data_IF_320482833519
#
_entry.id   IF_320482833519
#
_cell.length_a   1.000
_cell.length_b   1.000
_cell.length_c   1.000
_cell.angle_alpha   90.00
_cell.angle_beta   90.00
_cell.angle_gamma   90.00
#
_symmetry.space_group_name_H-M   'P 1'
#
loop_
_entity.id
_entity.type
_entity.pdbx_description
1 polymer ?
#
# COMPACT_ATOMS: atom_id res chain seq x y z
N UNK A 1 -4.27 -38.20 39.70
CA UNK A 1 -3.07 -39.17 38.72
C UNK A 1 -3.23 -39.49 37.97
N UNK A 2 -1.80 -38.75 37.01
CA UNK A 2 -1.16 -38.85 36.27
C UNK A 2 0.15 -37.80 36.14
N UNK A 3 1.29 -38.52 35.83
CA UNK A 3 2.72 -38.08 36.41
C UNK A 3 3.35 -36.96 35.23
N UNK A 4 4.03 -35.62 35.78
CA UNK A 4 4.79 -34.70 35.55
C UNK A 4 6.10 -34.78 35.43
N UNK A 5 6.33 -35.64 33.88
CA UNK A 5 7.65 -36.15 33.92
C UNK A 5 7.88 -35.95 32.05
N UNK A 6 8.20 -35.15 31.18
CA UNK A 6 8.53 -34.76 30.29
C UNK A 6 9.36 -33.72 29.62
N UNK A 7 10.07 -33.12 30.15
CA UNK A 7 10.68 -32.28 30.16
C UNK A 7 11.22 -32.01 28.76
N UNK A 8 10.66 -31.57 27.66
CA UNK A 8 11.84 -30.95 26.28
C UNK A 8 12.97 -30.17 26.74
N UNK A 9 14.46 -30.53 26.59
CA UNK A 9 15.27 -29.64 26.78
C UNK A 9 15.58 -28.70 25.64
N UNK A 10 15.69 -27.24 26.04
CA UNK A 10 15.71 -26.42 25.46
C UNK A 10 17.02 -26.05 25.54
N UNK A 11 17.34 -26.30 24.13
CA UNK A 11 18.78 -26.04 23.56
C UNK A 11 19.19 -24.33 23.39
N UNK A 12 20.12 -24.32 24.48
CA UNK A 12 20.63 -22.70 24.37
C UNK A 12 21.12 -22.45 23.43
N UNK A 13 20.88 -21.30 22.43
CA UNK A 13 20.86 -20.82 21.60
C UNK A 13 22.46 -20.05 21.75
N UNK A 14 23.56 -20.86 21.24
CA UNK A 14 24.66 -20.15 21.33
C UNK A 14 24.68 -18.40 20.89
N UNK A 15 25.57 -17.72 21.38
CA UNK A 15 25.52 -16.55 20.84
C UNK A 15 26.61 -16.68 20.40
N UNK A 16 26.45 -16.31 19.13
CA UNK A 16 27.56 -16.17 17.95
C UNK A 16 27.73 -15.20 18.09
N UNK A 17 29.10 -14.72 18.98
CA UNK A 17 29.43 -13.39 18.78
C UNK A 17 30.50 -13.02 17.13
N UNK A 18 30.01 -11.47 17.17
CA UNK A 18 31.64 -11.45 15.81
C UNK A 18 31.39 -12.18 14.66
N UNK A 19 30.26 -12.54 13.62
CA UNK A 19 30.77 -11.83 12.29
C UNK A 19 30.54 -10.56 12.00
N UNK A 20 31.61 -9.93 11.42
CA UNK A 20 31.92 -8.78 10.72
C UNK A 20 31.10 -8.56 9.37
N UNK A 21 29.93 -7.26 9.16
CA UNK A 21 29.33 -6.77 8.46
C UNK A 21 30.60 -6.25 7.34
N UNK A 22 30.75 -6.68 6.53
CA UNK A 22 31.68 -7.38 5.32
C UNK A 22 31.03 -7.12 4.00
N UNK A 23 31.09 -5.89 3.51
CA UNK A 23 31.57 -5.93 1.77
C UNK A 23 30.63 -6.89 1.19
N UNK A 24 28.89 -7.06 0.65
CA UNK A 24 28.58 -8.19 0.03
C UNK A 24 27.41 -7.30 -0.84
N UNK A 25 27.01 -5.44 -0.71
CA UNK A 25 26.75 -5.21 -0.94
C UNK A 25 26.66 -4.05 -2.10
N UNK A 26 28.01 -4.18 -2.60
CA UNK A 26 28.17 -3.24 -3.42
C UNK A 26 28.31 -3.37 -4.61
N UNK A 27 27.52 -4.35 -4.96
CA UNK A 27 27.01 -4.37 -6.52
C UNK A 27 25.77 -3.27 -7.66
N UNK A 28 24.95 -2.72 -6.97
CA UNK A 28 24.24 -2.18 -7.78
C UNK A 28 24.79 -2.03 -9.00
N UNK A 29 25.07 -2.59 -10.06
CA UNK A 29 25.75 -2.27 -11.56
C UNK A 29 24.00 -2.12 -12.10
N UNK A 30 23.70 -0.46 -12.68
CA UNK A 30 22.80 0.14 -13.47
C UNK A 30 22.51 -0.80 -14.76
N UNK A 31 21.34 -1.54 -14.58
CA UNK A 31 20.79 -2.24 -15.11
C UNK A 31 19.02 -1.50 -15.36
N UNK A 32 18.78 -0.40 -15.95
CA UNK A 32 17.84 0.06 -17.06
C UNK A 32 18.18 -0.14 -18.04
N UNK A 33 17.98 -1.10 -18.53
CA UNK A 33 17.51 -1.95 -19.91
C UNK A 33 16.01 -2.97 -19.60
N UNK A 34 14.97 -2.83 -19.73
CA UNK A 34 13.73 -3.74 -20.19
C UNK A 34 13.99 -4.37 -21.43
N UNK A 35 14.57 -5.23 -21.90
CA UNK A 35 15.06 -6.06 -22.71
C UNK A 35 14.17 -7.28 -22.31
N UNK A 36 13.07 -7.35 -21.55
CA UNK A 36 13.17 -8.45 -21.01
C UNK A 36 12.32 -9.43 -21.71
N UNK A 37 12.52 -10.40 -21.68
CA UNK A 37 11.79 -12.11 -22.80
C UNK A 37 12.10 -11.41 -24.53
N UNK A 38 12.95 -11.94 -25.17
CA UNK A 38 13.26 -12.05 -26.18
C UNK A 38 12.72 -13.46 -26.94
N UNK A 39 12.19 -14.55 -26.07
CA UNK A 39 11.85 -15.44 -26.44
C UNK A 39 10.69 -16.07 -26.11
N UNK A 40 9.35 -15.18 -26.11
CA UNK A 40 8.33 -15.48 -25.94
C UNK A 40 7.84 -16.06 -27.01
N UNK A 41 6.98 -17.50 -27.03
CA UNK A 41 6.61 -18.50 -27.68
C UNK A 41 6.12 -17.78 -28.96
N UNK A 42 6.44 -17.75 -30.14
CA UNK A 42 5.98 -17.11 -31.60
C UNK A 42 4.77 -17.66 -31.62
N UNK A 43 3.68 -16.22 -31.44
CA UNK A 43 2.23 -16.26 -32.12
C UNK A 43 1.06 -15.62 -30.78
N UNK A 44 1.31 -15.46 -29.49
CA UNK A 44 0.47 -14.62 -29.01
C UNK A 44 -0.19 -13.80 -29.26
N UNK A 45 -0.80 -13.93 -30.22
CA UNK A 45 -1.94 -13.03 -30.83
C UNK A 45 -3.11 -11.92 -29.98
N UNK A 46 -2.33 -11.02 -29.46
CA UNK A 46 -3.18 -10.22 -28.86
C UNK A 46 -2.22 -9.46 -27.50
N UNK A 47 -1.31 -10.05 -27.11
CA UNK A 47 -0.13 -9.87 -26.37
C UNK A 47 -0.24 -8.24 -26.29
N UNK A 48 0.00 -7.37 -25.18
CA UNK A 48 0.39 -6.36 -25.46
C UNK A 48 1.57 -6.23 -25.45
N UNK A 49 2.26 -5.98 -26.82
CA UNK A 49 3.61 -5.59 -26.75
C UNK A 49 3.90 -4.28 -26.42
N UNK A 50 3.64 -4.08 -24.73
CA UNK A 50 3.39 -2.64 -24.39
C UNK A 50 5.15 -1.78 -24.64
N UNK A 51 5.28 -1.01 -25.30
CA UNK A 51 6.66 -0.36 -26.14
C UNK A 51 6.90 -0.82 -27.23
N UNK A 52 6.23 -2.29 -28.08
CA UNK A 52 7.02 -2.17 -29.41
C UNK A 52 6.35 -1.59 -30.69
N UNK A 53 5.37 -0.65 -30.30
CA UNK A 53 5.19 0.18 -31.71
C UNK A 53 5.98 1.66 -31.11
N UNK A 54 7.26 1.81 -30.60
CA UNK A 54 8.05 2.89 -30.19
C UNK A 54 8.81 2.50 -31.05
N UNK A 55 9.03 2.75 -32.02
CA UNK A 55 10.59 3.21 -32.76
C UNK A 55 10.68 4.56 -32.05
N UNK A 56 12.24 5.47 -31.85
CA UNK A 56 12.12 6.35 -31.33
C UNK A 56 12.88 6.72 -32.40
N UNK A 57 12.30 8.08 -33.20
CA UNK A 57 12.84 8.82 -34.06
C UNK A 57 14.55 8.76 -33.64
N UNK A 58 15.36 8.94 -34.31
CA UNK A 58 17.22 9.43 -34.09
C UNK A 58 17.42 10.29 -33.17
N UNK A 59 17.11 10.35 -31.83
CA UNK A 59 17.38 10.87 -30.78
C UNK A 59 18.60 11.40 -30.91
N UNK A 60 18.95 12.91 -31.42
CA UNK A 60 20.23 13.48 -31.25
C UNK A 60 20.24 13.91 -29.60
N UNK A 61 21.33 12.85 -28.91
CA UNK A 61 21.19 13.00 -27.66
C UNK A 61 21.37 14.24 -26.99
N UNK A 62 20.45 14.85 -26.42
CA UNK A 62 20.48 15.70 -25.17
C UNK A 62 22.11 15.29 -24.12
N UNK A 63 22.97 16.80 -24.48
CA UNK A 63 24.03 16.25 -23.83
C UNK A 63 23.58 16.18 -22.16
N UNK A 64 22.81 15.12 -21.68
CA UNK A 64 22.55 14.87 -20.18
C UNK A 64 24.05 14.31 -19.85
N UNK A 65 24.82 15.12 -18.82
CA UNK A 65 25.59 14.56 -18.17
C UNK A 65 24.98 13.61 -16.95
N UNK A 66 25.00 12.36 -17.02
CA UNK A 66 23.90 11.34 -15.76
C UNK A 66 24.99 11.73 -14.20
N UNK A 67 23.85 12.73 -13.83
CA UNK A 67 24.45 13.24 -12.35
C UNK A 67 24.27 11.78 -11.59
N UNK A 68 25.68 11.65 -10.84
CA UNK A 68 25.79 10.59 -9.77
C UNK A 68 24.72 10.56 -8.85
N UNK A 69 23.76 9.49 -9.06
CA UNK A 69 23.07 9.53 -7.83
C UNK A 69 22.94 8.68 -6.80
N UNK A 70 24.33 7.94 -6.92
CA UNK A 70 24.67 7.38 -5.67
C UNK A 70 24.82 7.62 -4.63
N UNK A 71 23.93 7.22 -3.47
CA UNK A 71 23.88 7.90 -2.14
C UNK A 71 24.99 7.27 -1.64
N UNK A 72 25.29 8.22 -0.87
CA UNK A 72 27.01 8.05 -0.38
C UNK A 72 26.22 7.62 1.34
N UNK A 73 26.49 6.35 1.16
CA UNK A 73 25.88 5.42 2.58
C UNK A 73 27.02 5.91 3.50
N UNK A 74 27.99 6.31 3.38
CA UNK A 74 29.29 6.59 4.45
C UNK A 74 28.65 8.21 4.62
N UNK A 75 28.10 8.59 4.44
CA UNK A 75 28.16 10.27 4.74
C UNK A 75 26.80 10.65 5.56
N UNK A 76 25.71 9.49 5.52
CA UNK A 76 24.99 9.00 6.31
C UNK A 76 25.49 8.78 8.29
N UNK A 77 24.76 9.21 9.25
CA UNK A 77 25.10 9.36 10.66
C UNK A 77 24.94 7.88 10.82
N UNK A 78 26.12 7.62 11.71
CA UNK A 78 26.37 5.94 12.14
C UNK A 78 25.53 5.66 13.33
N UNK A 79 25.29 6.84 13.91
CA UNK A 79 23.85 6.96 15.27
C UNK A 79 22.69 6.04 14.43
N UNK A 80 22.77 6.17 12.69
CA UNK A 80 20.96 5.81 12.18
C UNK A 80 20.77 4.40 12.52
N UNK A 81 22.12 3.57 12.23
CA UNK A 81 21.92 2.42 12.38
C UNK A 81 22.27 1.35 13.11
N UNK A 82 22.66 2.16 14.96
CA UNK A 82 22.66 1.43 15.82
C UNK A 82 21.69 0.66 16.52
N UNK A 83 20.52 1.25 15.96
CA UNK A 83 19.22 0.08 16.25
C UNK A 83 18.70 0.86 18.02
N UNK A 84 19.59 1.72 18.39
CA UNK A 84 18.53 2.13 19.75
C UNK A 84 18.28 3.50 20.28
N UNK A 85 17.52 3.64 19.49
CA UNK A 85 17.04 5.33 19.41
C UNK A 85 16.43 5.48 20.46
N UNK A 86 16.69 6.69 21.20
CA UNK A 86 15.94 7.27 22.96
C UNK A 86 14.79 7.74 22.51
N UNK A 87 13.47 7.84 23.42
CA UNK A 87 12.44 8.29 22.88
C UNK A 87 12.53 9.71 22.83
N UNK A 88 13.80 10.65 22.37
CA UNK A 88 13.56 12.23 22.28
C UNK A 88 14.15 12.38 20.83
N UNK A 89 15.55 11.18 20.53
CA UNK A 89 15.82 10.91 18.69
C UNK A 89 14.77 10.51 18.59
N UNK A 90 13.42 9.61 18.82
CA UNK A 90 12.48 9.54 18.23
C UNK A 90 11.59 10.76 17.75
N UNK A 91 11.41 11.61 18.95
CA UNK A 91 10.47 12.55 18.48
C UNK A 91 10.75 13.90 17.57
N UNK A 92 12.30 13.78 18.10
CA UNK A 92 13.16 14.75 17.55
C UNK A 92 12.92 14.40 15.43
N UNK A 93 13.35 13.23 15.45
CA UNK A 93 13.14 12.76 13.97
C UNK A 93 12.15 12.64 13.43
N UNK A 94 10.91 12.56 14.31
CA UNK A 94 9.60 12.61 13.50
C UNK A 94 8.64 14.17 13.75
N UNK A 95 9.66 14.90 14.81
CA UNK A 95 8.95 16.60 14.21
C UNK A 95 9.66 17.14 13.28
N UNK A 96 11.22 16.76 12.69
CA UNK A 96 11.61 17.53 11.88
C UNK A 96 11.70 16.63 10.48
N UNK A 97 11.07 15.81 10.03
CA UNK A 97 11.64 14.91 9.36
C UNK A 97 10.04 13.68 8.66
N UNK A 98 9.08 14.34 9.46
CA UNK A 98 7.86 13.40 8.76
C UNK A 98 6.51 14.33 9.01
N UNK A 99 6.23 14.36 7.42
CA UNK A 99 5.01 15.37 7.18
C UNK A 99 3.61 14.48 8.01
N UNK A 100 2.76 14.41 8.56
CA UNK A 100 2.05 13.13 9.09
C UNK A 100 0.49 13.60 7.88
N UNK A 101 0.57 12.18 7.46
CA UNK A 101 -0.68 12.23 7.09
C UNK A 101 -2.05 12.18 7.42
N UNK A 102 -2.70 12.95 6.85
CA UNK A 102 -4.50 13.26 7.30
C UNK A 102 -4.32 14.55 8.71
N UNK A 103 -3.45 14.62 9.07
CA UNK A 103 -3.50 15.91 10.04
C UNK A 103 -2.89 16.91 10.32
N UNK A 104 -2.66 17.63 11.45
CA UNK A 104 -1.24 18.90 11.69
C UNK A 104 0.25 18.02 11.99
N UNK A 105 0.91 18.34 11.46
CA UNK A 105 1.95 17.60 11.50
C UNK A 105 2.70 17.80 13.12
N UNK A 106 2.33 19.49 13.61
CA UNK A 106 2.69 19.72 15.41
C UNK A 106 2.29 18.79 16.06
N UNK A 107 0.98 18.65 15.90
CA UNK A 107 0.08 17.80 16.70
C UNK A 107 0.46 16.51 16.83
N UNK A 108 1.18 16.05 16.03
CA UNK A 108 2.13 14.51 15.90
C UNK A 108 2.68 14.17 16.83
N UNK A 109 3.60 15.24 17.06
CA UNK A 109 4.54 15.44 18.35
C UNK A 109 4.45 14.84 19.39
N UNK A 110 3.00 14.92 20.15
CA UNK A 110 2.97 14.48 21.17
C UNK A 110 2.47 13.21 21.12
N UNK A 111 2.44 12.14 20.44
CA UNK A 111 1.33 11.29 20.29
C UNK A 111 2.20 10.08 20.78
N UNK A 112 1.76 9.09 21.49
CA UNK A 112 2.31 7.61 21.69
C UNK A 112 3.11 7.50 20.97
N UNK A 113 4.59 6.93 21.89
CA UNK A 113 5.83 6.03 20.57
C UNK A 113 5.01 4.66 20.57
N UNK A 114 4.38 4.11 19.70
CA UNK A 114 4.27 2.64 19.69
C UNK A 114 4.94 1.42 19.48
N UNK A 115 4.78 0.29 20.35
CA UNK A 115 5.88 -0.55 20.35
C UNK A 115 6.28 -1.80 19.60
N UNK A 116 4.36 -2.12 20.43
CA UNK A 116 4.39 -3.56 19.77
C UNK A 116 2.67 -3.57 20.12
N UNK A 117 2.02 -4.47 19.09
CA UNK A 117 0.48 -5.04 19.30
C UNK A 117 0.77 -6.20 19.36
N UNK A 118 -0.36 -6.44 19.90
CA UNK A 118 -1.40 -7.86 20.25
C UNK A 118 -2.69 -8.04 20.37
N UNK A 119 -3.25 -9.04 19.53
CA UNK A 119 -4.85 -9.64 19.29
C UNK A 119 -5.49 -7.79 19.03
N UNK A 120 -6.21 -7.05 19.47
CA UNK A 120 -6.85 -5.93 18.89
C UNK A 120 -6.09 -4.71 19.86
N UNK A 121 -5.02 -4.48 20.56
CA UNK A 121 -4.33 -3.85 21.58
C UNK A 121 -2.84 -3.10 21.28
N UNK A 122 -3.09 -2.47 21.47
CA UNK A 122 -1.49 -1.47 21.38
C UNK A 122 -0.70 -0.83 21.94
N UNK A 123 0.39 -1.22 22.46
CA UNK A 123 1.36 -1.35 23.67
C UNK A 123 2.35 -0.08 23.47
N UNK A 124 2.30 1.06 24.06
CA UNK A 124 3.64 1.93 23.69
C UNK A 124 4.98 1.72 24.67
N UNK A 125 5.81 2.42 24.34
CA UNK A 125 7.62 2.77 25.25
C UNK A 125 7.03 2.44 26.41
N UNK A 126 5.97 2.46 27.29
CA UNK A 126 6.09 2.63 28.52
C UNK A 126 5.21 1.85 29.10
N UNK A 127 4.61 0.91 28.24
CA UNK A 127 4.34 -0.55 28.55
C UNK A 127 2.08 -0.39 28.37
N UNK A 128 1.89 0.80 28.37
CA UNK A 128 0.71 1.31 28.05
C UNK A 128 -0.38 0.82 27.40
N UNK A 129 -1.38 0.01 27.56
CA UNK A 129 -2.15 -0.41 26.51
C UNK A 129 -3.57 0.30 26.14
N UNK A 130 -3.80 0.25 24.66
CA UNK A 130 -4.49 0.98 24.47
C UNK A 130 -5.47 0.30 23.30
N UNK A 131 -6.61 -0.22 23.69
CA UNK A 131 -7.29 -0.75 22.88
C UNK A 131 -7.81 -0.12 21.21
N UNK A 132 -7.44 -0.89 20.50
CA UNK A 132 -7.64 -0.23 19.16
C UNK A 132 -9.40 -0.57 18.54
N UNK A 133 -10.21 0.20 18.73
CA UNK A 133 -11.73 0.75 18.77
C UNK A 133 -11.94 1.11 17.20
N UNK A 134 -10.70 1.04 16.35
CA UNK A 134 -10.96 1.56 14.37
C UNK A 134 -10.86 0.58 13.75
N UNK A 135 -9.74 -0.16 14.39
CA UNK A 135 -8.83 -1.04 13.02
C UNK A 135 -8.01 -0.21 12.70
N UNK A 136 -7.49 0.79 12.91
CA UNK A 136 -6.70 1.86 12.50
C UNK A 136 -7.79 2.98 11.46
N UNK A 137 -6.87 2.95 10.20
CA UNK A 137 -8.00 3.48 9.14
C UNK A 137 -8.87 2.23 8.64
N UNK A 138 -9.77 1.47 9.19
CA UNK A 138 -10.63 0.14 8.88
C UNK A 138 -9.80 -0.88 8.04
N UNK A 139 -8.78 -1.02 8.85
CA UNK A 139 -7.64 -2.09 7.50
C UNK A 139 -6.94 -3.30 8.24
N UNK A 140 -7.10 -3.08 9.69
CA UNK A 140 -5.93 -3.99 10.68
C UNK A 140 -6.95 -5.25 11.09
N UNK A 141 -7.60 -5.84 10.20
CA UNK A 141 -8.97 -6.74 10.57
C UNK A 141 -8.60 -8.00 10.72
N UNK A 142 -7.38 -8.27 10.92
CA UNK A 142 -6.97 -9.86 11.72
C UNK A 142 -6.21 -9.36 12.68
N UNK A 143 -6.06 -8.27 13.30
CA UNK A 143 -5.83 -7.73 15.10
C UNK A 143 -4.15 -7.48 14.21
N UNK A 144 -3.21 -7.11 15.30
CA UNK A 144 -1.57 -7.48 15.90
C UNK A 144 -1.09 -8.09 15.80
N UNK A 145 -1.55 -9.69 15.61
CA UNK A 145 -1.51 -10.76 15.76
C UNK A 145 -1.44 -11.52 14.33
N UNK A 146 0.03 -11.38 13.17
CA UNK A 146 -0.19 -11.77 12.28
C UNK A 146 0.16 -13.99 12.51
N UNK A 147 -1.09 -14.35 11.47
CA UNK A 147 -0.73 -15.74 11.97
C UNK A 147 0.44 -16.20 11.29
N UNK A 148 0.94 -17.50 12.05
CA UNK A 148 2.06 -17.75 11.98
C UNK A 148 2.40 -18.66 10.23
N UNK A 149 1.08 -18.93 9.64
CA UNK A 149 1.26 -19.27 8.20
C UNK A 149 1.17 -18.54 7.12
N UNK A 150 0.60 -17.06 7.45
CA UNK A 150 0.62 -16.28 6.54
C UNK A 150 1.95 -15.15 6.72
N UNK A 151 2.36 -14.82 7.66
CA UNK A 151 4.28 -14.53 8.25
C UNK A 151 5.18 -16.05 6.95
N UNK A 152 4.82 -17.11 7.05
CA UNK A 152 5.62 -17.87 6.54
C UNK A 152 5.49 -17.65 4.84
N UNK A 153 4.27 -17.91 4.56
CA UNK A 153 3.82 -17.31 3.16
C UNK A 153 4.49 -16.50 2.14
N UNK A 154 4.20 -15.09 3.05
CA UNK A 154 4.86 -13.69 2.56
C UNK A 154 6.20 -14.20 2.50
N UNK A 155 6.65 -14.80 3.56
CA UNK A 155 8.30 -14.83 3.61
C UNK A 155 8.62 -15.63 2.61
N UNK A 156 8.38 -16.92 1.95
CA UNK A 156 8.86 -17.61 0.59
C UNK A 156 8.42 -17.25 -0.49
N UNK A 157 7.36 -16.15 -0.69
CA UNK A 157 7.18 -15.41 -1.42
C UNK A 157 8.10 -14.56 -1.90
N UNK A 158 8.66 -13.39 -1.01
CA UNK A 158 9.67 -12.73 -1.40
C UNK A 158 10.86 -13.12 -1.63
N UNK A 159 11.11 -14.49 -0.86
CA UNK A 159 12.23 -14.96 -1.29
C UNK A 159 12.51 -15.59 -2.14
N UNK A 160 11.23 -16.15 -3.30
CA UNK A 160 11.29 -16.56 -4.31
C UNK A 160 11.14 -15.67 -5.53
N UNK A 161 10.07 -15.07 -5.69
CA UNK A 161 10.21 -13.76 -6.39
C UNK A 161 8.84 -12.24 -5.76
N UNK A 162 10.09 -11.17 -5.49
CA UNK A 162 9.30 -10.57 -4.81
C UNK A 162 8.51 -9.50 -5.49
N UNK A 163 8.91 -9.07 -7.05
CA UNK A 163 8.05 -8.12 -7.71
C UNK A 163 7.80 -9.28 -9.24
N UNK A 164 6.95 -8.92 -9.78
CA UNK A 164 6.98 -9.25 -11.44
C UNK A 164 5.89 -8.50 -11.98
N UNK A 165 6.36 -7.58 -12.75
CA UNK A 165 5.24 -6.61 -13.89
C UNK A 165 4.62 -7.91 -14.45
N UNK A 166 3.03 -7.32 -14.26
CA UNK A 166 2.33 -8.16 -15.10
C UNK A 166 2.21 -7.79 -16.19
N UNK A 167 3.05 -7.19 -16.78
CA UNK A 167 2.73 -7.26 -18.40
C UNK A 167 4.19 -8.09 -19.04
N UNK A 168 5.19 -8.56 -17.85
CA UNK A 168 6.43 -9.27 -18.32
C UNK A 168 5.90 -10.66 -17.54
N UNK A 169 4.98 -11.05 -17.50
CA UNK A 169 4.75 -12.28 -17.32
C UNK A 169 3.36 -12.95 -16.78
N UNK A 170 2.84 -14.08 -16.55
CA UNK A 170 2.00 -14.37 -15.59
C UNK A 170 2.94 -15.37 -14.08
N UNK A 171 2.28 -14.95 -12.63
CA UNK A 171 2.68 -15.31 -11.69
C UNK A 171 1.41 -16.22 -11.22
N UNK A 172 1.90 -17.54 -10.51
CA UNK A 172 1.25 -18.66 -10.05
C UNK A 172 -0.13 -17.44 -9.29
N UNK A 173 0.86 -17.38 -8.44
CA UNK A 173 0.11 -16.66 -6.53
C UNK A 173 -0.83 -15.64 -6.98
N UNK A 174 -1.45 -14.63 -8.51
CA UNK A 174 -1.74 -14.14 -8.73
C UNK A 174 -2.99 -14.72 -9.26
N UNK A 175 -2.80 -15.63 -10.31
CA UNK A 175 -3.88 -15.92 -10.60
C UNK A 175 -4.70 -17.12 -10.09
N UNK A 176 -4.37 -17.79 -8.74
CA UNK A 176 -4.79 -18.36 -7.63
C UNK A 176 -5.84 -17.54 -6.97
N UNK A 177 -4.92 -16.16 -6.39
CA UNK A 177 -5.84 -15.23 -6.02
C UNK A 177 -7.08 -14.51 -6.51
N UNK A 178 -6.79 -14.42 -8.11
CA UNK A 178 -7.98 -13.99 -8.56
C UNK A 178 -9.14 -15.06 -9.05
N UNK A 179 -8.79 -16.19 -9.16
CA UNK A 179 -9.44 -17.55 -9.08
C UNK A 179 -10.64 -17.81 -7.54
N UNK A 180 -9.53 -17.97 -6.53
CA UNK A 180 -10.63 -18.02 -5.02
C UNK A 180 -11.41 -16.61 -5.06
N UNK A 181 -10.82 -15.20 -5.43
CA UNK A 181 -11.39 -14.09 -5.16
C UNK A 181 -12.96 -14.28 -6.21
N UNK A 182 -12.84 -14.36 -7.40
CA UNK A 182 -13.83 -14.83 -8.31
C UNK A 182 -14.97 -15.74 -7.73
N UNK A 183 -14.59 -16.75 -7.11
CA UNK A 183 -15.19 -17.51 -5.96
C UNK A 183 -16.21 -17.18 -5.35
N UNK A 184 -15.65 -16.39 -4.58
CA UNK A 184 -15.94 -15.90 -3.38
C UNK A 184 -16.94 -14.12 -3.57
N UNK A 185 -17.13 -14.01 -4.45
CA UNK A 185 -17.41 -12.72 -4.97
C UNK A 185 -19.02 -12.87 -5.24
N UNK A 186 -20.42 -12.22 -5.53
CA UNK A 186 -21.44 -12.27 -5.51
C UNK A 186 -21.83 -11.90 -7.33
N UNK A 187 -22.47 -13.00 -8.20
CA UNK A 187 -23.02 -13.01 -9.22
C UNK A 187 -21.84 -13.01 -10.31
N UNK A 188 -21.69 -12.43 -10.86
CA UNK A 188 -20.35 -12.73 -12.31
C UNK A 188 -19.53 -11.84 -11.94
N UNK A 189 -19.35 -11.67 -10.97
CA UNK A 189 -17.99 -10.07 -10.61
C UNK A 189 -16.60 -11.28 -10.72
N UNK A 190 -16.22 -11.68 -12.00
CA UNK A 190 -15.13 -12.19 -12.33
C UNK A 190 -13.96 -11.08 -13.01
N UNK A 191 -13.62 -9.80 -12.92
CA UNK A 191 -12.60 -9.08 -13.75
C UNK A 191 -11.92 -8.50 -12.67
N UNK A 192 -11.06 -8.99 -11.84
CA UNK A 192 -10.15 -8.11 -11.18
C UNK A 192 -9.24 -7.35 -11.45
N UNK A 193 -9.14 -6.46 -10.73
CA UNK A 193 -7.78 -5.66 -10.81
C UNK A 193 -6.99 -5.14 -9.15
N UNK A 194 -5.34 -5.51 -8.90
CA UNK A 194 -4.73 -5.18 -8.16
C UNK A 194 -4.14 -4.20 -7.88
N UNK A 195 -4.76 -2.89 -7.95
CA UNK A 195 -4.21 -1.59 -7.29
C UNK A 195 -3.69 -2.28 -5.97
N UNK A 196 -2.60 -1.08 -5.72
CA UNK A 196 -2.22 -0.67 -4.28
C UNK A 196 -3.25 0.03 -3.12
N UNK A 197 -3.79 0.24 -3.61
CA UNK A 197 -4.58 1.72 -2.63
C UNK A 197 -6.36 1.93 -3.22
N UNK A 198 -7.03 2.03 -2.31
CA UNK A 198 -8.52 2.07 -2.60
C UNK A 198 -8.66 3.09 -3.25
N UNK A 199 -7.97 4.50 -3.83
CA UNK A 199 -8.06 5.53 -4.45
C UNK A 199 -7.94 5.29 -5.95
N UNK A 200 -6.76 4.38 -6.02
CA UNK A 200 -6.58 3.84 -7.18
C UNK A 200 -7.62 2.69 -7.85
N UNK A 201 -8.07 1.60 -7.08
CA UNK A 201 -9.29 1.47 -7.22
C UNK A 201 -10.01 1.78 -7.48
N UNK A 202 -10.66 3.33 -7.40
CA UNK A 202 -11.61 4.26 -7.57
C UNK A 202 -11.53 4.37 -9.02
N UNK A 203 -10.36 5.14 -9.31
CA UNK A 203 -9.42 5.85 -10.30
C UNK A 203 -9.94 4.83 -11.70
N UNK A 204 -9.71 3.59 -11.51
CA UNK A 204 -9.50 2.45 -12.46
C UNK A 204 -10.94 1.87 -12.81
N UNK A 205 -11.77 1.88 -11.66
CA UNK A 205 -13.51 1.78 -11.76
C UNK A 205 -13.97 2.81 -12.57
N UNK A 206 -13.99 3.91 -12.40
CA UNK A 206 -14.12 5.47 -13.14
C UNK A 206 -13.65 5.30 -14.42
N UNK A 207 -12.72 4.58 -15.07
CA UNK A 207 -12.51 4.90 -16.13
C UNK A 207 -12.60 3.70 -16.73
N UNK A 208 -12.94 2.33 -16.19
CA UNK A 208 -13.80 1.82 -17.41
C UNK A 208 -15.33 1.70 -17.12
N UNK A 209 -15.81 2.34 -16.32
CA UNK A 209 -17.10 3.03 -16.58
C UNK A 209 -17.19 3.46 -17.48
N UNK A 210 -16.52 4.68 -17.56
CA UNK A 210 -16.45 5.55 -18.91
C UNK A 210 -16.39 5.00 -19.91
N UNK A 211 -15.14 4.32 -20.11
CA UNK A 211 -14.96 3.74 -21.41
C UNK A 211 -15.88 2.64 -21.68
N UNK A 212 -16.45 1.96 -20.54
CA UNK A 212 -17.71 0.95 -21.46
C UNK A 212 -19.33 1.88 -21.54
N UNK A 213 -19.34 2.76 -20.83
CA UNK A 213 -20.80 3.30 -20.61
C UNK A 213 -20.75 4.21 -22.22
N UNK A 214 -19.64 5.09 -22.32
CA UNK A 214 -19.67 6.31 -22.93
C UNK A 214 -19.76 7.90 -21.81
N UNK A 215 -20.47 7.35 -21.39
CA UNK A 215 -21.49 8.46 -20.46
C UNK A 215 -19.95 8.90 -19.26
N UNK A 216 -19.55 10.21 -19.25
CA UNK A 216 -18.57 11.42 -18.39
C UNK A 216 -18.81 11.12 -17.17
N UNK A 217 -20.33 11.73 -16.77
CA UNK A 217 -20.52 11.93 -15.13
C UNK A 217 -20.66 10.93 -14.20
N UNK A 218 -20.20 11.26 -13.39
CA UNK A 218 -19.96 10.16 -12.34
C UNK A 218 -20.91 10.65 -11.24
N UNK A 219 -21.57 10.00 -10.36
CA UNK A 219 -22.40 10.29 -9.54
C UNK A 219 -22.10 10.00 -7.87
N UNK A 220 -21.73 11.03 -7.01
CA UNK A 220 -21.15 10.43 -5.80
C UNK A 220 -21.88 11.41 -4.69
N UNK A 221 -21.96 10.69 -3.41
CA UNK A 221 -22.67 11.53 -2.07
C UNK A 221 -21.70 12.25 -1.45
N UNK A 222 -23.13 13.67 -1.06
CA UNK A 222 -22.23 14.19 0.22
C UNK A 222 -22.04 13.40 1.13
N UNK A 223 -21.20 13.66 2.11
CA UNK A 223 -19.97 12.90 3.48
C UNK A 223 -19.77 11.73 2.67
N UNK A 224 -19.63 11.42 1.03
CA UNK A 224 -18.76 10.06 1.13
C UNK A 224 -17.38 10.55 1.14
N UNK A 225 -16.61 9.47 1.18
CA UNK A 225 -14.87 9.30 1.13
C UNK A 225 -14.68 7.79 0.13
N UNK A 226 -13.93 8.47 -1.01
CA UNK A 226 -13.18 7.94 -2.08
C UNK A 226 -11.71 7.53 -2.38
N UNK A 227 -11.18 8.62 -1.60
CA UNK A 227 -9.44 8.32 -1.82
C UNK A 227 -9.53 9.80 -1.59
N UNK A 228 -7.34 10.01 -1.65
CA UNK A 228 -7.27 11.55 -1.78
C UNK A 228 -6.22 11.96 -2.84
N UNK A 229 -6.67 11.15 -4.05
CA UNK A 229 -5.89 11.04 -5.27
C UNK A 229 -6.94 12.19 -6.06
N UNK A 230 -5.69 13.18 -6.60
CA UNK A 230 -7.09 14.22 -7.61
C UNK A 230 -8.50 14.04 -7.94
N UNK A 231 -9.02 12.37 -8.59
CA UNK A 231 -9.84 11.92 -9.40
C UNK A 231 -10.41 11.58 -8.05
N UNK A 232 -9.81 11.12 -6.88
CA UNK A 232 -11.06 10.14 -5.79
C UNK A 232 -11.61 11.38 -5.12
N UNK A 233 -10.48 12.23 -4.87
CA UNK A 233 -10.75 13.67 -3.74
C UNK A 233 -11.87 14.51 -4.51
N UNK A 234 -11.90 14.41 -5.64
CA UNK A 234 -13.11 15.34 -6.83
C UNK A 234 -14.38 13.96 -6.32
N UNK A 235 -14.60 12.89 -6.33
CA UNK A 235 -15.35 11.75 -6.17
C UNK A 235 -15.64 11.84 -4.72
N UNK A 236 -14.94 12.45 -3.70
CA UNK A 236 -15.36 12.37 -2.47
C UNK A 236 -16.62 13.50 -1.67
N UNK A 237 -17.31 13.40 -0.96
CA UNK A 237 -18.15 14.49 -0.59
C UNK A 237 -18.07 14.87 0.97
N UNK A 238 -16.76 14.78 1.40
CA UNK A 238 -16.29 15.25 2.96
C UNK A 238 -16.33 16.69 2.27
N UNK A 239 -16.16 17.39 3.55
CA UNK A 239 -15.72 18.97 3.54
C UNK A 239 -13.88 19.33 3.35
N UNK A 240 -13.21 18.45 4.06
CA UNK A 240 -12.14 18.79 4.12
C UNK A 240 -11.45 18.83 2.37
N UNK A 241 -12.09 18.01 1.56
CA UNK A 241 -11.46 18.15 0.36
C UNK A 241 -11.67 19.94 -0.76
N UNK A 242 -12.70 20.65 0.28
CA UNK A 242 -12.54 21.94 -0.42
C UNK A 242 -11.16 22.91 -1.14
N UNK A 243 -10.70 22.41 0.49
CA UNK A 243 -9.29 23.46 0.14
C UNK A 243 -8.36 22.42 -0.87
N UNK A 244 -8.48 21.48 -1.07
CA UNK A 244 -7.27 20.51 -1.76
C UNK A 244 -8.05 19.90 -3.00
N UNK A 245 -9.36 20.25 -3.64
CA UNK A 245 -10.23 19.35 -4.86
C UNK A 245 -9.50 20.55 -5.85
N UNK A 246 -9.20 19.90 -6.97
CA UNK A 246 -8.57 20.25 -8.30
C UNK A 246 -9.64 20.22 -9.52
N UNK A 247 -9.26 20.60 -10.60
CA UNK A 247 -10.29 20.31 -11.94
C UNK A 247 -10.93 19.58 -12.14
N UNK A 248 -10.89 17.94 -11.22
CA UNK A 248 -10.88 16.59 -11.74
C UNK A 248 -12.41 16.94 -11.91
N UNK A 249 -13.31 17.56 -12.91
CA UNK A 249 -14.46 17.19 -13.95
C UNK A 249 -15.31 16.24 -13.70
N UNK A 250 -16.56 16.50 -13.62
CA UNK A 250 -17.84 15.55 -14.54
C UNK A 250 -18.19 14.44 -13.04
N UNK A 251 -17.60 14.99 -11.68
CA UNK A 251 -18.16 14.34 -10.86
C UNK A 251 -19.65 15.25 -9.90
N UNK A 252 -20.80 14.71 -9.86
CA UNK A 252 -22.05 15.44 -9.47
C UNK A 252 -22.16 15.02 -8.07
N UNK A 253 -22.04 15.57 -6.82
CA UNK A 253 -23.01 15.40 -5.85
C UNK A 253 -24.35 15.22 -5.35
N UNK A 254 -25.07 13.86 -5.13
CA UNK A 254 -26.41 14.34 -4.29
C UNK A 254 -26.30 13.71 -2.98
N UNK A 255 -27.60 14.03 -2.82
CA UNK A 255 -28.24 14.32 -1.37
C UNK A 255 -27.86 12.69 -0.72
N UNK A 256 -26.69 12.85 0.41
CA UNK A 256 -27.01 10.66 1.16
C UNK A 256 -28.54 10.92 1.71
N UNK A 257 -28.66 9.41 0.78
CA UNK A 257 -30.54 8.95 1.68
C UNK A 257 -30.24 8.74 2.90
N UNK A 258 -29.75 9.71 4.17
CA UNK A 258 -30.22 9.77 5.07
C UNK A 258 -31.55 8.98 5.61
N UNK A 259 -31.20 7.78 6.23
CA UNK A 259 -32.88 7.22 6.73
C UNK A 259 -33.39 7.91 7.69
N UNK A 260 -32.02 8.31 8.48
CA UNK A 260 -32.75 9.22 9.78
C UNK A 260 -32.85 10.56 9.83
N UNK A 261 -33.16 11.51 8.22
CA UNK A 261 -33.03 12.79 8.18
C UNK A 261 -34.17 12.80 7.00
N UNK A 262 -34.17 11.47 6.33
CA UNK A 262 -35.02 11.52 4.61
C UNK A 262 -36.29 10.86 5.22
N UNK A 263 -36.77 11.91 4.88
CA UNK A 263 -38.29 12.11 4.75
C UNK A 263 -39.13 12.24 3.18
N UNK A 264 -38.83 10.91 2.48
CA UNK A 264 -40.02 10.82 1.00
C UNK A 264 -41.15 11.74 1.60
N UNK A 265 -41.66 11.92 1.28
CA UNK A 265 -43.58 11.99 1.13
C UNK A 265 -43.91 12.57 2.72
N UNK A 266 -43.35 13.54 3.36
CA UNK A 266 -43.65 13.88 4.19
C UNK A 266 -44.49 15.35 4.00
N UNK A 267 -45.59 15.14 2.66
CA UNK A 267 -46.63 15.70 2.21
C UNK A 267 -46.65 17.20 2.37
N UNK A 268 -47.46 17.60 1.14
CA UNK A 268 -47.71 18.79 0.69
C UNK A 268 -48.85 19.47 2.06
N UNK A 269 -49.09 19.00 3.02
CA UNK A 269 -49.97 19.19 3.85
C UNK A 269 -49.84 18.60 4.86
N UNK A 270 -48.67 19.59 5.78
CA UNK A 270 -47.80 19.81 7.25
C UNK A 270 -48.59 18.40 8.50
#
# INVERSE_FOLDING_TARGET
TINPSSTCPIMPLSVASSRSFSTAFYRTASRTFSTALADLPSGTAGALRVNAHHMPDARVPLPFAPEDNHVDYTAISKEHWNGGWSTEDIRAAQADNVVATWGATKAAANLPILERGEGVYLYDKSGKRYLDWTSQAVCTNLGYDVPPAVVEAVTRQLTTLPMAYGGLGMVEIRARTAKLLAEMLPGELNGLLFPSGGAEANEAAVRIARRYTGRRKILTQYRSYHGGSTSTLAATGDFRRWFAESDATNFVKMLSPNPTTFSWAADEQG
#
